data_IF_993867327951
#
_entry.id   IF_993867327951
#
_cell.length_a   1.000
_cell.length_b   1.000
_cell.length_c   1.000
_cell.angle_alpha   90.00
_cell.angle_beta   90.00
_cell.angle_gamma   90.00
#
_symmetry.space_group_name_H-M   'P 1'
#
loop_
_entity.id
_entity.type
_entity.pdbx_description
1 polymer ?
#
# COMPACT_ATOMS: atom_id res chain seq x y z
N UNK A 1 -49.61 -6.43 -43.75
CA UNK A 1 -50.15 -8.04 -43.28
C UNK A 1 -48.93 -8.39 -41.95
N UNK A 2 -49.88 -8.91 -40.65
CA UNK A 2 -48.54 -9.22 -39.68
C UNK A 2 -48.82 -10.40 -39.63
N UNK A 3 -47.70 -11.43 -39.94
CA UNK A 3 -48.28 -12.73 -40.05
C UNK A 3 -47.85 -13.21 -38.76
N UNK A 4 -49.02 -13.77 -37.94
CA UNK A 4 -49.03 -14.59 -36.45
C UNK A 4 -48.17 -15.70 -36.62
N UNK A 5 -47.11 -15.50 -36.24
CA UNK A 5 -46.18 -17.11 -36.05
C UNK A 5 -47.16 -17.65 -35.02
N UNK A 6 -47.10 -19.17 -35.91
CA UNK A 6 -47.96 -20.20 -34.86
C UNK A 6 -47.03 -20.83 -33.98
N UNK A 7 -47.92 -21.37 -32.66
CA UNK A 7 -47.56 -21.69 -31.32
C UNK A 7 -46.10 -22.91 -31.58
N UNK A 8 -46.01 -23.46 -32.87
CA UNK A 8 -45.10 -24.43 -32.94
C UNK A 8 -43.64 -23.72 -33.78
N UNK A 9 -44.08 -23.11 -34.52
CA UNK A 9 -42.77 -21.91 -35.20
C UNK A 9 -42.33 -21.06 -33.53
N UNK A 10 -43.22 -20.72 -32.27
CA UNK A 10 -42.47 -20.20 -31.18
C UNK A 10 -41.39 -21.88 -30.66
N UNK A 11 -42.30 -22.27 -30.42
CA UNK A 11 -41.36 -23.70 -29.92
C UNK A 11 -40.11 -24.14 -30.35
N UNK A 12 -40.38 -23.95 -31.92
CA UNK A 12 -39.34 -24.64 -32.65
C UNK A 12 -37.61 -23.30 -32.45
N UNK A 13 -38.23 -22.25 -32.56
CA UNK A 13 -37.70 -21.05 -32.69
C UNK A 13 -37.03 -20.98 -30.89
N UNK A 14 -37.58 -21.64 -30.00
CA UNK A 14 -37.49 -21.30 -28.45
C UNK A 14 -36.23 -22.68 -28.26
N UNK A 15 -36.74 -24.03 -28.63
CA UNK A 15 -35.60 -25.18 -29.38
C UNK A 15 -34.39 -24.56 -29.54
N UNK A 16 -34.52 -24.25 -31.23
CA UNK A 16 -33.33 -23.72 -32.18
C UNK A 16 -32.42 -22.94 -31.10
N UNK A 17 -32.65 -21.56 -29.89
CA UNK A 17 -32.33 -20.92 -29.21
C UNK A 17 -31.52 -21.34 -27.90
N UNK A 18 -32.17 -22.50 -27.25
CA UNK A 18 -31.64 -22.99 -26.11
C UNK A 18 -30.68 -24.09 -26.48
N UNK A 19 -30.56 -24.67 -28.06
CA UNK A 19 -29.33 -25.37 -28.51
C UNK A 19 -28.44 -24.26 -29.01
N UNK A 20 -28.52 -23.34 -29.55
CA UNK A 20 -27.37 -22.40 -29.48
C UNK A 20 -26.63 -21.53 -28.50
N UNK A 21 -27.48 -21.67 -27.13
CA UNK A 21 -26.95 -21.33 -25.94
C UNK A 21 -25.88 -22.48 -25.33
N UNK A 22 -26.66 -23.66 -25.34
CA UNK A 22 -25.76 -25.08 -25.02
C UNK A 22 -24.05 -25.02 -26.19
N UNK A 23 -24.55 -24.69 -27.27
CA UNK A 23 -23.23 -24.31 -28.47
C UNK A 23 -21.96 -23.46 -27.97
N UNK A 24 -22.58 -22.57 -26.89
CA UNK A 24 -21.93 -21.67 -26.56
C UNK A 24 -20.43 -22.21 -25.33
N UNK A 25 -20.43 -23.44 -25.25
CA UNK A 25 -19.40 -23.92 -24.29
C UNK A 25 -18.46 -24.37 -25.12
N UNK A 26 -17.50 -23.13 -25.26
CA UNK A 26 -15.91 -23.43 -25.41
C UNK A 26 -15.53 -24.47 -24.56
N UNK A 27 -14.55 -25.53 -24.69
CA UNK A 27 -13.69 -26.10 -23.53
C UNK A 27 -12.82 -25.01 -23.22
N UNK A 28 -13.00 -25.09 -22.06
CA UNK A 28 -12.28 -24.27 -21.16
C UNK A 28 -10.60 -24.83 -21.27
N UNK A 29 -9.90 -23.71 -21.02
CA UNK A 29 -8.72 -23.71 -20.78
C UNK A 29 -8.40 -24.71 -19.50
N UNK A 30 -7.32 -26.10 -20.04
CA UNK A 30 -7.25 -27.43 -19.04
C UNK A 30 -6.18 -27.28 -19.21
N UNK A 31 -4.88 -27.18 -18.07
CA UNK A 31 -3.74 -27.48 -17.94
C UNK A 31 -3.28 -28.91 -17.75
N UNK A 32 -4.06 -29.50 -17.58
CA UNK A 32 -4.20 -30.98 -18.09
C UNK A 32 -3.64 -31.51 -19.31
N UNK A 33 -3.91 -30.77 -20.48
CA UNK A 33 -3.64 -30.75 -22.15
C UNK A 33 -2.66 -30.26 -22.35
N UNK A 34 -1.92 -30.14 -21.71
CA UNK A 34 -0.66 -29.74 -22.11
C UNK A 34 0.34 -30.68 -21.52
N UNK A 35 1.70 -31.44 -22.57
CA UNK A 35 2.25 -32.35 -22.41
C UNK A 35 3.55 -31.99 -21.10
N UNK A 36 3.92 -30.80 -20.65
CA UNK A 36 4.81 -30.59 -20.08
C UNK A 36 5.10 -29.37 -19.34
N UNK A 37 5.00 -28.80 -18.19
CA UNK A 37 5.08 -27.43 -17.53
C UNK A 37 6.04 -26.24 -18.57
N UNK A 38 6.88 -26.45 -19.81
CA UNK A 38 7.32 -25.33 -20.35
C UNK A 38 5.75 -25.11 -21.61
N UNK A 39 5.26 -26.16 -22.32
CA UNK A 39 4.47 -26.15 -22.61
C UNK A 39 3.12 -25.22 -21.86
N UNK A 40 3.01 -25.78 -21.13
CA UNK A 40 1.82 -24.85 -19.57
C UNK A 40 2.57 -23.66 -19.47
N UNK A 41 3.00 -22.82 -18.91
CA UNK A 41 4.17 -22.12 -18.69
C UNK A 41 3.51 -20.83 -20.05
N UNK A 42 4.06 -21.17 -21.35
CA UNK A 42 4.11 -20.55 -22.46
C UNK A 42 2.55 -20.51 -22.57
N UNK A 43 1.11 -21.81 -22.76
CA UNK A 43 -0.42 -21.21 -23.01
C UNK A 43 -0.58 -20.30 -21.54
N UNK A 44 0.12 -20.32 -20.26
CA UNK A 44 -0.72 -19.74 -19.39
C UNK A 44 -0.82 -18.02 -19.33
N UNK A 45 1.17 -17.66 -20.16
CA UNK A 45 1.46 -16.77 -20.44
C UNK A 45 0.73 -16.37 -21.60
N UNK A 46 0.05 -17.15 -22.56
CA UNK A 46 -0.41 -15.98 -23.64
C UNK A 46 -2.31 -16.13 -22.92
N UNK A 47 -2.63 -16.42 -22.22
CA UNK A 47 -3.86 -16.48 -21.30
C UNK A 47 -3.86 -15.40 -20.80
N UNK A 48 -2.90 -15.00 -20.06
CA UNK A 48 -2.23 -13.98 -19.34
C UNK A 48 -2.56 -12.45 -20.51
N UNK A 49 -1.78 -12.42 -21.00
CA UNK A 49 -1.76 -11.31 -22.13
C UNK A 49 -3.06 -11.22 -22.87
N UNK A 50 -3.81 -12.15 -22.99
CA UNK A 50 -4.94 -11.96 -23.42
C UNK A 50 -5.92 -11.83 -22.50
N UNK A 51 -5.65 -11.21 -21.27
CA UNK A 51 -6.31 -10.48 -19.77
C UNK A 51 -7.23 -11.74 -19.63
N UNK A 52 -7.00 -12.80 -19.90
CA UNK A 52 -8.24 -14.26 -19.27
C UNK A 52 -7.25 -14.53 -18.30
N UNK A 53 -7.71 -13.83 -17.25
CA UNK A 53 -6.69 -13.64 -15.78
C UNK A 53 -7.16 -14.78 -15.49
N UNK A 54 -8.00 -15.83 -14.85
CA UNK A 54 -8.73 -16.82 -14.60
C UNK A 54 -7.98 -18.00 -15.25
N UNK A 55 -7.94 -18.51 -16.63
CA UNK A 55 -7.27 -19.12 -17.17
C UNK A 55 -5.65 -18.94 -16.94
N UNK A 56 -4.95 -17.61 -16.67
CA UNK A 56 -3.53 -17.67 -16.61
C UNK A 56 -3.39 -18.08 -15.12
N UNK A 57 -4.21 -17.63 -14.17
CA UNK A 57 -4.19 -18.52 -12.56
C UNK A 57 -3.65 -19.61 -12.44
N UNK A 58 -5.02 -20.62 -12.96
CA UNK A 58 -4.80 -22.47 -12.84
C UNK A 58 -3.54 -22.80 -13.73
N UNK A 59 -3.35 -22.03 -14.37
CA UNK A 59 -2.40 -22.56 -15.40
C UNK A 59 -1.24 -22.17 -14.59
N UNK A 60 -0.88 -20.97 -13.80
CA UNK A 60 0.22 -20.66 -13.09
C UNK A 60 0.12 -21.30 -11.72
N UNK A 61 -0.78 -21.63 -11.62
CA UNK A 61 -0.87 -22.26 -10.27
C UNK A 61 -0.49 -23.70 -9.89
N UNK A 62 -1.02 -24.34 -11.03
CA UNK A 62 -0.36 -25.98 -11.56
C UNK A 62 0.95 -26.06 -11.18
N UNK A 63 2.02 -25.12 -11.78
CA UNK A 63 2.65 -24.51 -12.44
C UNK A 63 3.68 -24.66 -11.19
N UNK A 64 2.83 -24.00 -10.26
CA UNK A 64 3.92 -23.81 -8.97
C UNK A 64 3.47 -24.42 -7.91
N UNK A 65 2.91 -25.85 -8.15
CA UNK A 65 2.64 -26.51 -7.35
C UNK A 65 3.63 -28.24 -7.93
N UNK A 66 3.39 -27.83 -9.34
CA UNK A 66 4.20 -29.43 -9.91
C UNK A 66 5.92 -29.11 -10.20
N UNK A 67 6.45 -27.91 -9.85
CA UNK A 67 7.63 -27.17 -10.58
C UNK A 67 8.56 -27.49 -9.14
N UNK A 68 9.89 -28.28 -9.44
CA UNK A 68 10.87 -28.20 -8.02
C UNK A 68 11.34 -26.74 -7.87
N UNK A 69 11.61 -27.13 -6.86
CA UNK A 69 12.63 -25.18 -5.95
C UNK A 69 13.51 -25.16 -6.93
N UNK A 70 14.19 -26.02 -8.09
CA UNK A 70 15.36 -25.57 -8.79
C UNK A 70 15.08 -25.31 -9.88
N UNK A 71 13.78 -25.39 -10.24
CA UNK A 71 13.24 -25.20 -11.78
C UNK A 71 13.56 -23.26 -12.09
N UNK A 72 13.97 -23.62 -13.17
CA UNK A 72 13.81 -21.59 -13.63
C UNK A 72 12.70 -21.04 -13.69
N UNK A 73 11.11 -22.16 -13.91
CA UNK A 73 10.64 -21.30 -14.47
C UNK A 73 9.58 -20.80 -13.43
N UNK A 74 9.94 -21.66 -11.87
CA UNK A 74 9.50 -21.59 -10.82
C UNK A 74 9.05 -19.93 -10.22
N UNK A 75 10.58 -19.38 -10.58
CA UNK A 75 10.00 -18.16 -10.22
C UNK A 75 9.16 -16.92 -11.11
N UNK A 76 9.66 -16.72 -12.18
CA UNK A 76 8.58 -16.55 -13.46
C UNK A 76 7.01 -16.99 -13.07
N UNK A 77 6.78 -17.96 -12.96
CA UNK A 77 5.39 -18.59 -12.81
C UNK A 77 4.64 -18.05 -11.45
N UNK A 78 5.47 -17.91 -10.28
CA UNK A 78 4.56 -17.11 -8.69
C UNK A 78 4.92 -15.84 -9.45
N UNK A 79 5.96 -15.02 -10.31
CA UNK A 79 5.50 -13.55 -10.96
C UNK A 79 4.32 -13.65 -11.41
N UNK A 80 4.13 -14.37 -12.78
CA UNK A 80 2.66 -14.17 -13.42
C UNK A 80 1.28 -14.32 -12.95
N UNK A 81 1.56 -15.23 -11.71
CA UNK A 81 0.36 -16.01 -10.53
C UNK A 81 0.14 -14.67 -9.90
N UNK A 82 1.02 -13.94 -9.83
CA UNK A 82 1.19 -12.58 -8.38
C UNK A 82 0.76 -11.35 -9.35
N UNK A 83 0.81 -11.14 -10.96
CA UNK A 83 0.46 -10.31 -11.77
C UNK A 83 -1.19 -10.42 -11.90
N UNK A 84 -1.01 -11.92 -12.19
CA UNK A 84 -2.65 -12.03 -12.61
C UNK A 84 -3.52 -11.75 -11.41
N UNK A 85 -3.44 -12.42 -10.26
CA UNK A 85 -4.28 -11.47 -9.17
C UNK A 85 -4.00 -10.38 -8.87
N UNK A 86 -3.31 -9.45 -8.86
CA UNK A 86 -3.55 -7.92 -8.78
C UNK A 86 -3.83 -7.61 -9.97
N UNK A 87 -4.09 -8.02 -11.32
CA UNK A 87 -5.00 -7.32 -12.17
C UNK A 87 -6.88 -7.70 -11.99
N UNK A 88 -6.85 -8.62 -11.03
CA UNK A 88 -8.12 -9.17 -10.62
C UNK A 88 -8.60 -8.08 -9.16
N UNK A 89 -7.53 -7.34 -8.40
CA UNK A 89 -8.01 -6.29 -7.46
C UNK A 89 -7.28 -7.79 -6.50
N UNK A 90 -7.15 -9.02 -6.27
CA UNK A 90 -6.72 -9.65 -5.44
C UNK A 90 -5.85 -9.74 -4.49
N UNK A 91 -5.15 -8.26 -3.85
CA UNK A 91 -4.09 -7.84 -3.48
C UNK A 91 -3.35 -9.08 -2.32
N UNK A 92 -4.41 -9.62 -1.74
CA UNK A 92 -3.62 -10.52 -0.41
C UNK A 92 -3.08 -11.26 -1.11
N UNK A 93 -3.69 -12.10 -2.32
CA UNK A 93 -2.90 -13.39 -3.06
C UNK A 93 -1.66 -12.93 -3.98
N UNK A 94 -1.85 -12.07 -4.60
CA UNK A 94 -0.80 -11.34 -4.88
C UNK A 94 0.31 -10.71 -4.63
N UNK A 95 0.33 -10.29 -2.94
CA UNK A 95 1.29 -10.14 -1.97
C UNK A 95 2.06 -11.84 -1.53
N UNK A 96 1.09 -12.85 -1.66
CA UNK A 96 1.71 -14.46 -0.85
C UNK A 96 2.29 -14.88 -2.29
N UNK A 97 2.12 -14.59 -3.30
CA UNK A 97 2.65 -14.92 -4.86
C UNK A 97 3.59 -13.86 -5.01
N UNK A 98 3.97 -12.67 -4.79
CA UNK A 98 5.15 -12.34 -5.05
C UNK A 98 6.52 -12.25 -3.82
N UNK A 99 5.51 -12.74 -2.06
CA UNK A 99 6.69 -12.92 -1.57
C UNK A 99 7.47 -14.31 -1.71
N UNK A 100 6.86 -15.53 -2.33
CA UNK A 100 7.50 -16.91 -3.04
C UNK A 100 8.61 -16.51 -3.74
N UNK A 101 8.62 -15.09 -4.38
CA UNK A 101 9.62 -15.14 -5.24
C UNK A 101 10.94 -14.30 -4.12
N UNK A 102 10.27 -13.12 -3.39
CA UNK A 102 11.37 -12.62 -2.43
C UNK A 102 12.21 -13.67 -1.20
N UNK A 103 10.80 -14.94 -1.12
CA UNK A 103 12.42 -15.47 0.21
C UNK A 103 12.60 -16.85 -0.68
N UNK A 104 12.08 -17.34 -1.74
CA UNK A 104 12.78 -18.18 -2.55
C UNK A 104 14.07 -18.34 -4.03
N UNK A 105 13.67 -16.62 -3.81
CA UNK A 105 14.91 -16.03 -5.24
C UNK A 105 15.52 -15.14 -4.95
N UNK A 106 16.18 -14.92 -3.63
CA UNK A 106 16.62 -13.62 -3.59
C UNK A 106 18.00 -13.10 -4.63
N UNK A 107 18.12 -14.36 -5.10
CA UNK A 107 19.34 -13.44 -6.26
C UNK A 107 18.44 -13.30 -7.81
N UNK A 108 17.63 -13.66 -7.86
CA UNK A 108 16.60 -13.90 -9.48
C UNK A 108 16.42 -12.17 -9.89
N UNK A 109 16.63 -11.93 -11.20
CA UNK A 109 16.76 -10.66 -11.70
C UNK A 109 15.15 -10.25 -11.21
N UNK A 110 14.10 -11.05 -10.91
CA UNK A 110 12.65 -10.85 -10.64
C UNK A 110 12.27 -10.51 -8.71
N UNK A 111 13.47 -10.85 -8.24
CA UNK A 111 13.65 -10.68 -6.54
C UNK A 111 13.39 -8.58 -6.44
N UNK A 112 13.64 -7.56 -6.89
CA UNK A 112 13.44 -6.62 -7.06
C UNK A 112 11.95 -5.91 -7.16
N UNK A 113 11.46 -6.52 -8.56
CA UNK A 113 10.40 -6.41 -8.91
C UNK A 113 9.20 -7.38 -8.41
N UNK A 114 9.51 -8.56 -7.68
CA UNK A 114 8.58 -8.81 -6.53
C UNK A 114 8.43 -8.01 -5.38
N UNK A 115 9.64 -8.08 -4.49
CA UNK A 115 9.21 -6.96 -3.44
C UNK A 115 8.83 -5.75 -3.62
N UNK A 116 9.09 -4.76 -4.60
CA UNK A 116 8.15 -3.73 -5.15
C UNK A 116 6.86 -4.22 -4.99
N UNK A 117 6.36 -5.46 -5.77
CA UNK A 117 5.33 -5.79 -5.91
C UNK A 117 4.49 -6.49 -4.74
N UNK A 118 4.90 -6.67 -3.98
CA UNK A 118 4.65 -7.46 -2.27
C UNK A 118 4.43 -6.02 -1.69
N UNK A 119 5.23 -4.63 -2.05
CA UNK A 119 5.07 -3.73 -1.16
C UNK A 119 3.58 -2.77 -1.74
N UNK A 120 3.37 -2.97 -3.34
CA UNK A 120 2.18 -2.24 -3.56
C UNK A 120 0.96 -3.02 -3.58
N UNK A 121 1.08 -3.88 -3.62
CA UNK A 121 0.00 -5.31 -3.21
C UNK A 121 -0.62 -4.93 -1.24
N UNK A 122 0.37 -4.92 -0.47
CA UNK A 122 -0.60 -4.33 0.85
C UNK A 122 -0.45 -3.13 0.75
N UNK A 123 -0.04 -1.89 -0.14
CA UNK A 123 -0.64 -0.80 0.26
C UNK A 123 -2.12 -0.27 -0.80
N UNK A 124 -1.98 -1.87 -1.70
CA UNK A 124 -3.67 -1.42 -1.87
C UNK A 124 -4.73 -2.06 -1.46
N UNK A 125 -4.15 -2.58 -0.56
CA UNK A 125 -5.23 -3.28 0.50
C UNK A 125 -5.29 -2.35 1.43
N UNK A 126 -4.51 -1.14 1.99
CA UNK A 126 -4.78 0.02 2.91
C UNK A 126 -5.32 1.34 2.30
N UNK A 127 -6.63 0.98 1.67
CA UNK A 127 -7.39 1.94 1.15
C UNK A 127 -7.55 3.45 1.21
N UNK A 128 -7.34 3.45 2.68
CA UNK A 128 -7.35 4.87 2.89
C UNK A 128 -7.11 4.77 4.73
N UNK A 129 -6.60 5.94 4.97
CA UNK A 129 -6.01 6.68 6.35
C UNK A 129 -6.49 6.26 7.22
N UNK A 130 -7.79 6.03 7.49
CA UNK A 130 -8.92 5.96 8.63
C UNK A 130 -8.65 4.15 8.98
N UNK A 131 -8.14 3.41 7.72
CA UNK A 131 -8.67 2.25 7.96
C UNK A 131 -7.39 1.73 9.30
N UNK A 132 -7.56 0.40 9.74
CA UNK A 132 -6.05 -0.62 10.14
C UNK A 132 -4.94 -0.18 9.22
N UNK A 133 -4.07 0.53 10.66
CA UNK A 133 -2.57 0.77 9.25
C UNK A 133 -1.23 -0.52 8.98
N UNK A 134 -1.57 -2.03 9.71
CA UNK A 134 -1.23 -3.19 9.36
C UNK A 134 -0.60 -3.21 8.46
N UNK A 135 -1.13 -3.24 6.81
CA UNK A 135 -1.24 -3.25 6.00
C UNK A 135 -0.52 -2.04 4.86
N UNK A 136 -0.43 -1.14 6.00
CA UNK A 136 0.31 0.21 4.87
C UNK A 136 1.77 -0.05 5.99
N UNK A 137 2.09 -0.77 7.38
CA UNK A 137 3.46 -1.00 7.78
C UNK A 137 4.12 -2.21 6.96
N UNK A 138 3.23 -2.96 6.84
CA UNK A 138 4.21 -3.73 5.86
C UNK A 138 4.43 -3.95 4.53
N UNK A 139 3.82 -2.93 4.14
CA UNK A 139 3.95 -2.30 2.85
C UNK A 139 5.45 -1.27 3.03
N UNK A 140 5.43 -0.44 3.56
CA UNK A 140 6.66 0.45 4.00
C UNK A 140 7.60 -0.27 4.61
N UNK A 141 7.32 -1.64 5.25
CA UNK A 141 8.68 -2.49 5.94
C UNK A 141 9.32 -3.01 4.77
N UNK A 142 8.24 -3.78 3.92
CA UNK A 142 9.32 -4.32 2.68
C UNK A 142 9.37 -3.54 1.96
N UNK A 143 9.28 -2.27 1.34
CA UNK A 143 9.79 -1.30 0.75
C UNK A 143 11.40 -0.71 0.80
N UNK A 144 11.22 -0.40 2.25
CA UNK A 144 12.84 -0.16 2.68
C UNK A 144 13.80 -1.59 2.82
N UNK A 145 13.26 -2.29 2.84
CA UNK A 145 13.50 -3.49 2.60
C UNK A 145 14.53 -4.04 0.82
N UNK A 146 13.57 -3.55 0.28
CA UNK A 146 14.08 -3.56 -1.09
C UNK A 146 14.78 -2.41 -1.37
N UNK A 147 14.93 -1.27 -0.72
CA UNK A 147 15.79 -0.04 -0.97
C UNK A 147 17.56 -0.71 -0.42
N UNK A 148 17.40 -1.35 0.60
CA UNK A 148 18.35 -2.31 1.33
C UNK A 148 19.40 -3.02 0.40
N UNK A 149 18.25 -4.21 0.50
CA UNK A 149 18.80 -4.98 -0.41
C UNK A 149 19.18 -4.91 -2.03
N UNK A 150 18.06 -4.07 -2.52
CA UNK A 150 18.76 -3.94 -4.00
C UNK A 150 19.00 -2.45 -3.95
N UNK A 151 19.81 -1.45 -3.85
CA UNK A 151 20.09 -0.04 -3.91
C UNK A 151 19.92 0.36 -5.60
N UNK A 152 21.17 -0.27 -5.67
CA UNK A 152 20.97 0.20 -7.53
C UNK A 152 19.59 -0.65 -8.99
N UNK A 153 18.84 -0.69 -8.12
CA UNK A 153 17.96 -1.65 -9.25
C UNK A 153 16.64 -0.61 -9.60
N UNK A 154 16.58 -0.66 -10.58
CA UNK A 154 15.45 0.39 -11.03
C UNK A 154 13.90 0.47 -10.45
N UNK A 155 13.88 -0.38 -9.69
CA UNK A 155 12.40 -0.10 -8.93
C UNK A 155 12.51 0.58 -7.53
N UNK A 156 13.73 1.12 -6.89
CA UNK A 156 14.30 1.66 -6.14
C UNK A 156 13.26 3.26 -6.06
N UNK A 157 12.94 3.51 -6.90
CA UNK A 157 12.44 5.06 -7.17
C UNK A 157 10.84 4.87 -6.95
N UNK A 158 10.68 3.60 -7.65
CA UNK A 158 8.93 3.90 -7.31
C UNK A 158 8.65 3.55 -5.79
N UNK A 159 9.78 2.55 -5.59
CA UNK A 159 9.60 2.34 -3.51
C UNK A 159 9.86 3.01 -2.81
N UNK A 160 10.57 4.17 -3.10
CA UNK A 160 10.61 5.58 -2.56
C UNK A 160 9.37 6.46 -2.55
N UNK A 161 8.65 6.52 -3.68
CA UNK A 161 7.63 7.41 -4.09
C UNK A 161 6.63 6.78 -3.24
N UNK A 162 6.40 5.20 -3.31
CA UNK A 162 5.46 4.60 -2.18
C UNK A 162 5.29 4.68 -1.14
N UNK A 163 6.79 4.90 -0.14
CA UNK A 163 7.05 4.88 1.25
C UNK A 163 6.63 6.40 1.52
N UNK A 164 6.78 7.42 0.77
CA UNK A 164 6.53 8.44 1.24
C UNK A 164 5.29 8.76 1.10
N UNK A 165 4.23 8.39 0.48
CA UNK A 165 2.72 8.19 -0.32
C UNK A 165 2.19 7.91 1.28
N UNK A 166 2.63 6.44 1.79
CA UNK A 166 2.26 5.88 2.73
C UNK A 166 2.40 6.19 3.92
N UNK A 167 3.73 6.81 4.08
CA UNK A 167 4.04 7.91 5.55
C UNK A 167 2.85 8.78 5.39
N UNK A 168 2.57 9.66 4.71
CA UNK A 168 1.51 11.10 4.25
C UNK A 168 0.53 10.26 4.92
N UNK A 169 -0.02 9.34 4.49
CA UNK A 169 -1.22 8.19 4.99
C UNK A 169 -1.03 8.01 6.82
N UNK A 170 0.27 7.50 6.94
CA UNK A 170 0.24 7.15 8.40
C UNK A 170 0.44 8.74 9.33
N UNK A 171 0.81 9.89 8.61
CA UNK A 171 0.56 11.17 9.65
C UNK A 171 0.06 11.76 9.64
N UNK A 172 -1.28 11.44 8.82
CA UNK A 172 -2.51 12.21 8.57
C UNK A 172 -3.39 11.00 9.34
N UNK A 173 -3.50 10.08 9.63
CA UNK A 173 -4.63 9.33 10.64
C UNK A 173 -3.73 9.80 12.13
N UNK A 174 -2.53 9.51 12.56
CA UNK A 174 -2.28 10.30 13.73
C UNK A 174 -2.55 11.59 14.02
N UNK A 175 -2.56 12.64 12.87
CA UNK A 175 -2.96 13.56 12.82
C UNK A 175 -4.71 14.01 13.34
N UNK A 176 -5.39 13.43 12.49
CA UNK A 176 -6.53 13.43 13.07
C UNK A 176 -6.97 12.64 13.83
N UNK A 177 -6.21 11.74 14.55
CA UNK A 177 -6.46 11.28 15.84
C UNK A 177 -5.90 12.24 16.91
N UNK A 178 -5.10 12.95 16.92
CA UNK A 178 -5.03 14.24 18.17
C UNK A 178 -6.04 15.42 17.90
N UNK A 179 -6.75 16.00 16.71
CA UNK A 179 -7.42 16.56 16.53
C UNK A 179 -8.56 16.07 16.80
N UNK A 180 -8.99 14.90 17.09
CA UNK A 180 -10.11 14.10 17.62
C UNK A 180 -10.03 14.69 18.96
N UNK A 181 -9.17 14.19 19.54
CA UNK A 181 -8.74 13.97 21.35
C UNK A 181 -9.19 15.51 21.23
N UNK A 182 -8.51 16.58 20.55
CA UNK A 182 -8.81 18.13 21.27
C UNK A 182 -10.41 18.35 20.91
N UNK A 183 -11.01 18.26 19.60
CA UNK A 183 -12.29 18.58 19.56
C UNK A 183 -13.66 17.75 19.91
N UNK A 184 -13.13 16.35 20.31
CA UNK A 184 -14.32 15.68 20.26
C UNK A 184 -14.42 15.26 22.02
N UNK A 185 -13.12 14.57 22.25
CA UNK A 185 -13.13 14.09 23.53
C UNK A 185 -12.14 15.44 24.80
N UNK A 186 -12.23 16.60 24.09
CA UNK A 186 -11.79 18.10 24.87
C UNK A 186 -10.44 17.52 25.71
N UNK A 187 -9.56 16.67 25.84
CA UNK A 187 -8.37 16.31 26.18
C UNK A 187 -6.98 16.13 25.52
N UNK A 188 -6.34 17.61 26.02
CA UNK A 188 -5.12 17.96 25.52
C UNK A 188 -4.45 16.98 25.73
N UNK A 189 -3.85 16.04 26.87
CA UNK A 189 -2.30 15.36 26.83
C UNK A 189 -2.19 14.24 25.87
N UNK A 190 -3.82 13.67 25.64
CA UNK A 190 -3.65 12.68 24.54
C UNK A 190 -3.51 13.10 23.13
N UNK A 191 -3.70 14.69 22.83
CA UNK A 191 -3.63 14.90 21.71
C UNK A 191 -2.62 15.71 21.38
N UNK A 192 -1.56 15.77 22.46
CA UNK A 192 -0.17 16.13 22.40
C UNK A 192 0.96 15.11 22.51
N UNK A 193 0.59 13.66 22.38
CA UNK A 193 1.23 12.49 22.50
C UNK A 193 1.35 12.50 21.02
N UNK A 194 -0.11 12.27 20.24
CA UNK A 194 -0.39 11.84 18.92
C UNK A 194 0.81 13.06 17.73
N UNK A 195 0.36 14.41 18.71
CA UNK A 195 1.05 15.50 17.78
C UNK A 195 2.35 15.38 17.69
N UNK A 196 3.05 14.73 18.76
CA UNK A 196 4.76 14.53 19.02
C UNK A 196 4.54 13.39 18.27
N UNK A 197 3.95 12.27 17.82
CA UNK A 197 4.35 11.29 17.16
C UNK A 197 4.15 11.41 16.05
N UNK A 198 3.24 12.04 15.30
CA UNK A 198 3.79 12.63 14.11
C UNK A 198 4.80 13.42 13.76
N UNK A 199 5.27 14.56 14.49
CA UNK A 199 6.55 15.32 13.99
C UNK A 199 7.99 14.81 14.13
N UNK A 200 7.86 13.19 15.09
CA UNK A 200 8.83 12.34 15.59
C UNK A 200 9.15 11.39 14.36
N UNK A 201 8.03 10.65 13.88
CA UNK A 201 7.89 9.40 13.28
C UNK A 201 7.87 9.89 11.56
N UNK A 202 7.10 10.78 11.30
CA UNK A 202 6.71 11.60 10.05
C UNK A 202 7.25 12.94 9.52
N UNK A 203 8.47 13.26 10.10
CA UNK A 203 8.84 15.32 9.94
C UNK A 203 8.64 15.15 8.37
N UNK A 204 9.26 14.96 7.73
CA UNK A 204 8.68 14.94 6.16
C UNK A 204 7.40 15.21 5.33
N UNK A 205 6.28 15.01 6.09
CA UNK A 205 5.02 15.32 5.87
C UNK A 205 4.00 15.91 6.19
N UNK A 206 3.40 16.77 5.37
CA UNK A 206 2.10 18.35 5.68
C UNK A 206 1.77 17.52 7.02
N UNK A 207 1.21 16.58 7.18
CA UNK A 207 0.62 16.42 8.42
C UNK A 207 1.90 16.31 9.58
N UNK A 208 2.81 16.60 9.55
CA UNK A 208 3.95 16.77 10.36
C UNK A 208 4.36 18.51 10.76
N UNK A 209 4.26 19.12 9.75
CA UNK A 209 4.05 20.89 9.68
C UNK A 209 2.81 21.30 10.80
N UNK A 210 1.38 20.54 9.99
CA UNK A 210 0.06 20.81 11.00
C UNK A 210 0.41 20.14 12.40
N UNK A 211 0.76 19.28 12.72
CA UNK A 211 1.24 19.02 14.38
C UNK A 211 1.96 19.33 14.74
N UNK A 212 2.76 20.18 14.51
CA UNK A 212 3.41 21.61 14.77
C UNK A 212 2.95 22.72 15.77
N UNK A 213 2.19 22.73 14.65
CA UNK A 213 1.39 24.29 15.25
C UNK A 213 0.39 23.50 15.76
N UNK A 214 -0.19 22.93 16.05
CA UNK A 214 -1.09 22.15 16.89
C UNK A 214 -0.59 22.15 18.39
N UNK A 215 1.04 21.56 18.25
CA UNK A 215 1.56 21.43 19.43
C UNK A 215 1.84 22.70 20.06
N UNK A 216 2.21 24.00 19.57
CA UNK A 216 2.59 25.01 19.97
C UNK A 216 1.28 25.93 20.19
N UNK A 217 -0.11 25.58 19.90
CA UNK A 217 -1.06 26.18 20.02
C UNK A 217 -1.67 25.67 21.66
N UNK A 218 -1.38 24.59 21.52
CA UNK A 218 -1.90 23.42 23.14
C UNK A 218 -0.97 23.85 24.28
N UNK A 219 0.50 23.83 23.92
CA UNK A 219 1.05 24.36 24.64
C UNK A 219 1.12 25.89 25.38
N UNK A 220 0.74 26.54 24.37
CA UNK A 220 0.23 28.14 24.99
C UNK A 220 -1.03 27.86 25.82
N UNK A 221 -2.25 27.30 25.29
CA UNK A 221 -3.02 27.05 26.43
C UNK A 221 -3.42 26.57 27.12
N UNK A 222 -2.38 25.37 27.87
CA UNK A 222 -2.12 25.17 29.37
C UNK A 222 -0.68 25.60 29.98
N UNK A 223 -0.44 26.94 29.54
CA UNK A 223 0.60 27.69 29.86
C UNK A 223 1.82 27.46 30.16
N UNK A 224 2.30 25.98 29.03
CA UNK A 224 3.82 25.34 29.69
C UNK A 224 4.49 26.38 28.48
N UNK A 225 5.04 27.14 29.14
CA UNK A 225 6.27 28.68 27.91
C UNK A 225 7.37 27.55 27.45
N UNK A 226 8.32 26.91 27.87
CA UNK A 226 9.19 26.25 27.86
C UNK A 226 8.68 25.32 26.43
N UNK A 227 8.15 24.88 26.77
CA UNK A 227 7.90 22.97 25.49
C UNK A 227 7.19 24.53 24.23
N UNK A 228 6.20 25.69 24.51
CA UNK A 228 5.62 26.37 23.50
C UNK A 228 6.84 27.02 22.57
N UNK A 229 8.02 27.40 23.67
CA UNK A 229 9.39 28.22 22.98
C UNK A 229 10.36 27.15 22.23
N UNK A 230 10.43 25.63 22.79
CA UNK A 230 11.22 24.75 22.34
C UNK A 230 10.29 24.40 20.90
N UNK A 231 9.21 24.58 20.75
CA UNK A 231 8.50 23.84 19.33
C UNK A 231 8.39 24.79 18.75
N UNK A 232 8.52 26.29 18.90
CA UNK A 232 8.47 26.97 17.63
C UNK A 232 10.06 27.21 17.34
N UNK A 233 11.20 27.12 18.21
CA UNK A 233 12.50 26.62 17.93
C UNK A 233 12.81 25.56 16.61
N UNK A 234 11.86 24.22 17.11
CA UNK A 234 12.04 23.18 16.16
C UNK A 234 11.25 23.33 14.70
N UNK A 235 10.36 24.36 14.78
CA UNK A 235 9.79 24.80 13.61
C UNK A 235 10.54 25.81 12.83
N UNK A 236 10.97 26.88 13.32
CA UNK A 236 12.01 27.64 12.44
C UNK A 236 13.25 26.79 11.85
N UNK A 237 13.68 25.81 12.66
CA UNK A 237 14.68 24.58 12.18
C UNK A 237 13.94 24.46 10.91
N UNK A 238 12.74 23.27 10.90
CA UNK A 238 12.43 22.72 9.80
C UNK A 238 11.91 23.04 8.85
N UNK A 239 10.98 24.72 9.30
CA UNK A 239 10.08 25.51 8.30
C UNK A 239 10.66 27.18 7.91
N UNK A 240 12.40 27.11 7.48
CA UNK A 240 12.05 28.36 8.01
C UNK A 240 11.54 29.03 6.62
N UNK A 241 10.95 30.45 6.95
CA UNK A 241 10.25 30.70 6.36
C UNK A 241 9.20 30.95 5.97
N UNK A 242 8.17 29.87 6.56
CA UNK A 242 6.82 29.65 6.53
C UNK A 242 5.88 30.29 7.68
N UNK A 243 5.22 31.07 6.66
CA UNK A 243 4.01 32.10 7.37
C UNK A 243 3.21 31.96 8.39
N UNK A 244 3.31 30.66 8.93
CA UNK A 244 1.93 30.16 9.81
C UNK A 244 2.96 29.68 10.66
N UNK A 245 4.58 29.35 10.28
CA UNK A 245 5.25 29.30 11.44
C UNK A 245 5.83 30.89 12.00
N UNK A 246 5.32 31.90 11.11
CA UNK A 246 5.92 33.07 11.65
C UNK A 246 4.52 33.66 12.22
N UNK A 247 3.22 33.44 11.99
CA UNK A 247 2.43 33.78 13.09
C UNK A 247 1.92 33.62 13.83
N UNK A 248 2.42 31.86 14.01
CA UNK A 248 2.38 31.16 15.45
C UNK A 248 3.74 32.08 16.47
N UNK A 249 4.72 31.93 16.15
CA UNK A 249 5.49 32.42 16.88
C UNK A 249 6.32 33.73 16.91
N UNK A 250 5.73 34.19 16.01
CA UNK A 250 6.63 35.81 16.17
C UNK A 250 7.27 35.61 15.08
N UNK A 251 8.60 36.62 15.30
CA UNK A 251 9.80 36.39 14.14
C UNK A 251 11.17 35.39 14.24
N UNK A 252 11.45 35.06 13.26
CA UNK A 252 12.63 33.77 13.55
C UNK A 252 14.15 34.33 14.14
N UNK A 253 14.40 33.30 14.91
CA UNK A 253 15.58 33.69 15.40
C UNK A 253 17.17 33.75 14.43
N UNK A 254 17.99 34.87 14.36
CA UNK A 254 19.02 34.51 13.15
C UNK A 254 19.55 33.41 13.04
N UNK A 255 19.38 32.65 13.66
CA UNK A 255 20.75 31.50 13.18
C UNK A 255 19.37 30.30 12.51
N UNK A 256 18.18 30.47 12.59
CA UNK A 256 17.74 29.92 11.93
C UNK A 256 17.66 29.34 10.51
N UNK A 257 18.03 30.49 9.91
CA UNK A 257 18.58 30.55 8.56
C UNK A 257 19.15 29.36 7.77
N UNK A 258 20.18 29.18 8.49
CA UNK A 258 21.27 28.14 8.65
C UNK A 258 20.75 26.51 8.27
N UNK A 259 20.11 25.86 9.12
CA UNK A 259 19.47 24.60 9.47
C UNK A 259 18.58 24.12 7.85
N UNK A 260 19.20 24.43 6.29
CA UNK A 260 18.70 23.46 5.61
C UNK A 260 19.05 22.73 5.32
N UNK A 261 18.43 21.30 6.09
CA UNK A 261 18.46 20.33 6.05
C UNK A 261 17.02 19.79 6.46
N UNK A 262 16.55 18.98 6.05
CA UNK A 262 15.24 17.82 6.36
C UNK A 262 15.83 17.56 7.71
N UNK A 263 15.61 17.00 8.71
CA UNK A 263 15.53 16.32 10.03
C UNK A 263 15.91 14.98 9.02
N UNK A 264 17.23 14.28 9.26
CA UNK A 264 17.11 13.01 9.02
C UNK A 264 15.96 11.62 9.04
N UNK A 265 15.61 11.01 8.42
CA UNK A 265 14.83 10.30 9.05
C UNK A 265 14.70 9.49 10.10
N UNK A 266 13.68 9.72 11.44
CA UNK A 266 14.27 9.15 12.67
C UNK A 266 13.86 7.66 12.61
N UNK A 267 15.18 6.88 12.74
CA UNK A 267 15.33 5.19 12.64
C UNK A 267 13.99 4.91 13.95
N UNK A 268 13.23 3.90 13.27
CA UNK A 268 11.95 3.62 13.68
C UNK A 268 12.59 3.07 14.97
N UNK A 269 12.63 3.51 16.09
CA UNK A 269 12.93 2.90 17.79
C UNK A 269 11.31 2.10 17.58
N UNK A 270 11.74 0.79 17.61
CA UNK A 270 10.58 -0.34 17.53
C UNK A 270 10.06 -0.40 19.08
N UNK A 271 10.26 0.52 19.83
CA UNK A 271 9.26 0.59 21.40
C UNK A 271 7.94 1.69 21.07
N UNK A 272 7.35 0.99 20.26
CA UNK A 272 5.45 1.31 19.93
C UNK A 272 5.25 1.63 22.03
N UNK A 273 5.08 2.58 22.12
CA UNK A 273 4.92 2.93 23.59
C UNK A 273 3.03 2.55 23.33
N UNK A 274 2.46 2.17 24.29
CA UNK A 274 1.30 0.96 24.28
C UNK A 274 0.77 2.37 24.13
N UNK A 275 -0.03 2.76 22.67
CA UNK A 275 -1.21 3.76 22.59
C UNK A 275 -2.32 3.63 23.16
N UNK A 276 -3.10 4.65 24.41
CA UNK A 276 -3.82 4.71 24.60
C UNK A 276 -5.04 4.92 23.82
N UNK A 277 -5.52 3.14 23.31
CA UNK A 277 -6.67 2.76 22.78
C UNK A 277 -7.84 3.80 22.83
N UNK A 278 -8.53 3.86 21.99
CA UNK A 278 -9.90 4.93 22.26
C UNK A 278 -10.93 4.23 23.55
N UNK A 279 -10.54 5.03 24.03
CA UNK A 279 -11.58 4.63 25.45
C UNK A 279 -13.03 4.03 25.03
N UNK A 280 -13.27 2.50 25.62
CA UNK A 280 -13.95 1.58 25.03
C UNK A 280 -15.33 2.44 25.54
N UNK A 281 -16.42 3.00 25.23
CA UNK A 281 -17.43 3.58 26.13
C UNK A 281 -18.38 2.65 26.02
N UNK A 282 -18.29 2.32 28.11
CA UNK A 282 -19.29 2.08 28.75
C UNK A 282 -20.37 2.42 29.13
#
# INVERSE_FOLDING_TARGET
>A
MSQRLSRVEFRLLMLLGVAAALAGCSRGFQPRDYANPEALFRASLLEFQRQKWDNAKIGFERLTSDLSARDPLLAPAYFYLALSHERQKEYLLAAQAFERITDGFPDDTLAPTAMLGVGRSYQSLWRRPSLDPENGQKAVSILRALLSSYPESKETDDAKKRIVQIEEWMAQKDYDTGVHYVRVRRSIDPAIIYFKDVVTTYPSTKAARLSWLRLHELYTKIRWKEDAAETCTAMWRAYPGDVLVKAACGAAPADSATAAKAPPPAVLSPVAYARPGPARRG
#
